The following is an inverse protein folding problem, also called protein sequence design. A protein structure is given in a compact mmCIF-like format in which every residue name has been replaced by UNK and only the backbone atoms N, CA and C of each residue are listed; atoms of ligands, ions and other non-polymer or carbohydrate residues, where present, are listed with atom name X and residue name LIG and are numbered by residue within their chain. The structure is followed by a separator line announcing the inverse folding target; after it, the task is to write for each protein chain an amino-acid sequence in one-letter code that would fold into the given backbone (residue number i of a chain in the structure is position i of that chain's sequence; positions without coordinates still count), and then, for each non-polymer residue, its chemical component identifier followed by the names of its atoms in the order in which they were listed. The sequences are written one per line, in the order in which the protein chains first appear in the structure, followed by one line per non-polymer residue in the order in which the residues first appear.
data_IF_442509903787
#
_entry.id   IF_442509903787
#
_cell.length_a   1.000
_cell.length_b   1.000
_cell.length_c   1.000
_cell.angle_alpha   90.00
_cell.angle_beta   90.00
_cell.angle_gamma   90.00
#
_symmetry.space_group_name_H-M   'P 1'
#
loop_
_entity.id
_entity.type
_entity.pdbx_description
1 polymer ?
#
# COMPACT_ATOMS: atom_id res chain seq x y z
N UNK A 1 49.52 -10.01 -16.50
CA UNK A 1 49.96 -10.27 -15.12
C UNK A 1 48.91 -9.94 -13.97
N UNK A 2 48.53 -10.47 -13.21
CA UNK A 2 47.47 -11.10 -12.49
C UNK A 2 47.60 -9.97 -11.30
N UNK A 3 46.15 -9.93 -10.94
CA UNK A 3 45.30 -8.71 -9.31
C UNK A 3 44.40 -9.26 -9.32
N UNK A 4 43.80 -10.15 -9.23
CA UNK A 4 42.36 -10.25 -8.78
C UNK A 4 42.10 -10.05 -6.82
N UNK A 5 41.15 -9.71 -6.64
CA UNK A 5 40.36 -9.90 -5.51
C UNK A 5 39.00 -10.37 -5.99
N UNK A 6 39.10 -11.94 -5.88
CA UNK A 6 37.76 -12.56 -5.56
C UNK A 6 37.28 -12.50 -4.47
N UNK A 7 36.09 -11.59 -4.28
CA UNK A 7 34.92 -11.90 -3.06
C UNK A 7 33.90 -13.10 -3.73
N UNK A 8 33.59 -14.15 -3.15
CA UNK A 8 32.82 -14.89 -3.59
C UNK A 8 31.68 -14.16 -1.71
N UNK A 9 30.99 -13.83 -2.42
CA UNK A 9 29.82 -13.52 -1.73
C UNK A 9 28.11 -14.67 -2.95
N UNK A 10 28.12 -15.72 -2.09
CA UNK A 10 27.07 -16.67 -3.31
C UNK A 10 25.69 -16.18 -2.94
N UNK A 11 25.20 -15.29 -3.33
CA UNK A 11 23.89 -14.81 -3.48
C UNK A 11 24.01 -14.71 -5.03
N UNK A 12 23.09 -15.18 -5.91
CA UNK A 12 23.16 -15.17 -7.32
C UNK A 12 22.97 -13.41 -7.83
N UNK A 13 23.30 -13.50 -9.06
CA UNK A 13 23.20 -11.78 -10.15
C UNK A 13 21.39 -11.71 -9.89
N UNK A 14 20.80 -10.89 -8.99
CA UNK A 14 19.90 -10.02 -9.14
C UNK A 14 20.52 -8.76 -9.87
N UNK A 15 20.35 -9.37 -11.58
CA UNK A 15 20.37 -8.39 -12.58
C UNK A 15 19.10 -6.97 -12.43
N UNK A 16 18.84 -5.90 -12.39
CA UNK A 16 18.15 -4.80 -12.34
C UNK A 16 17.25 -4.64 -13.81
N UNK A 17 16.40 -5.59 -13.21
CA UNK A 17 15.86 -5.28 -14.89
C UNK A 17 14.53 -4.70 -14.32
N UNK A 18 14.25 -3.26 -14.62
CA UNK A 18 13.36 -2.50 -14.62
C UNK A 18 11.81 -3.19 -14.76
N UNK A 19 10.93 -2.98 -13.29
CA UNK A 19 10.55 -3.75 -13.22
C UNK A 19 8.70 -3.01 -14.03
N UNK A 20 8.27 -3.17 -15.34
CA UNK A 20 7.02 -2.63 -15.37
C UNK A 20 5.88 -3.47 -14.57
N UNK A 21 5.36 -2.61 -13.77
CA UNK A 21 4.13 -3.68 -12.05
C UNK A 21 3.23 -4.27 -12.68
N UNK A 22 3.43 -5.71 -13.76
CA UNK A 22 2.85 -6.45 -13.97
C UNK A 22 3.12 -7.86 -13.99
N UNK A 23 3.89 -8.28 -12.75
CA UNK A 23 4.66 -10.06 -12.86
C UNK A 23 4.48 -10.06 -10.94
N UNK A 24 3.50 -9.77 -10.73
CA UNK A 24 2.77 -10.26 -9.25
C UNK A 24 3.53 -11.93 -9.15
N UNK A 25 3.14 -12.48 -10.34
CA UNK A 25 3.42 -14.42 -10.34
C UNK A 25 5.37 -14.23 -9.93
N UNK A 26 6.03 -13.43 -10.63
CA UNK A 26 7.06 -13.63 -10.44
C UNK A 26 7.82 -13.65 -8.94
N UNK A 27 7.34 -12.25 -8.57
CA UNK A 27 7.59 -11.87 -6.94
C UNK A 27 7.48 -12.79 -5.87
N UNK A 28 6.60 -13.88 -5.89
CA UNK A 28 5.92 -14.84 -5.01
C UNK A 28 6.96 -15.15 -4.38
N UNK A 29 7.68 -16.42 -5.34
CA UNK A 29 8.83 -17.29 -4.78
C UNK A 29 10.50 -16.64 -4.02
N UNK A 30 10.26 -15.59 -4.73
CA UNK A 30 11.11 -14.71 -4.64
C UNK A 30 10.76 -13.98 -3.05
N UNK A 31 10.11 -14.14 -2.20
CA UNK A 31 9.33 -13.66 -0.86
C UNK A 31 9.21 -14.41 -0.13
N UNK A 32 8.98 -15.85 -0.64
CA UNK A 32 8.75 -16.87 -0.03
C UNK A 32 10.53 -17.72 0.56
N UNK A 33 11.32 -17.37 -0.30
CA UNK A 33 12.73 -17.27 0.06
C UNK A 33 13.31 -16.49 0.92
N UNK A 34 13.02 -15.36 1.09
CA UNK A 34 13.16 -14.49 1.94
C UNK A 34 12.57 -14.49 3.44
N UNK A 35 10.96 -14.47 3.14
CA UNK A 35 10.66 -15.28 4.69
C UNK A 35 11.23 -16.46 5.26
N UNK A 36 11.28 -17.61 4.71
CA UNK A 36 12.08 -18.77 5.42
C UNK A 36 13.49 -18.31 5.55
N UNK A 37 14.26 -17.20 4.99
CA UNK A 37 15.63 -16.82 5.46
C UNK A 37 15.15 -16.40 7.18
N UNK A 38 14.36 -15.14 7.23
CA UNK A 38 13.96 -14.48 8.27
C UNK A 38 13.47 -15.42 9.36
N UNK A 39 13.22 -16.76 9.30
CA UNK A 39 12.46 -17.05 10.14
C UNK A 39 13.63 -17.99 10.66
N UNK A 40 14.70 -18.89 10.20
CA UNK A 40 16.28 -19.27 10.51
C UNK A 40 17.06 -18.26 11.35
N UNK A 41 17.05 -16.44 10.38
CA UNK A 41 18.21 -15.94 11.05
C UNK A 41 17.37 -15.39 12.70
N UNK A 42 15.77 -15.65 12.82
CA UNK A 42 15.37 -15.27 14.44
C UNK A 42 15.02 -16.16 15.07
N UNK A 43 16.22 -17.69 14.71
CA UNK A 43 16.30 -18.71 15.54
C UNK A 43 15.30 -19.51 15.27
N UNK A 44 14.23 -19.43 14.55
CA UNK A 44 13.05 -20.62 14.19
C UNK A 44 14.18 -21.76 13.12
N UNK A 45 12.92 -22.62 13.54
CA UNK A 45 13.22 -24.27 12.72
C UNK A 45 12.02 -23.97 11.73
N UNK A 46 12.11 -23.45 10.00
CA UNK A 46 11.37 -23.32 9.29
C UNK A 46 10.58 -24.59 8.56
N UNK A 47 11.13 -25.69 9.43
CA UNK A 47 10.72 -27.19 8.77
C UNK A 47 9.55 -27.82 9.67
N UNK A 48 9.79 -27.32 11.21
CA UNK A 48 8.59 -27.40 12.38
C UNK A 48 7.04 -27.38 11.14
N UNK A 49 6.39 -28.35 11.50
CA UNK A 49 5.08 -28.40 11.14
C UNK A 49 4.21 -27.32 11.00
N UNK A 50 4.28 -26.52 11.81
CA UNK A 50 3.32 -24.71 11.86
C UNK A 50 3.99 -23.99 11.00
N UNK A 51 5.31 -23.75 10.77
CA UNK A 51 5.85 -22.87 10.01
C UNK A 51 6.22 -23.04 8.38
N UNK A 52 6.10 -24.59 8.06
CA UNK A 52 6.26 -25.30 6.90
C UNK A 52 5.81 -24.00 5.56
N UNK A 53 4.67 -23.84 6.21
CA UNK A 53 3.53 -22.68 4.99
C UNK A 53 3.87 -21.28 5.67
N UNK A 54 4.67 -20.97 6.37
CA UNK A 54 4.48 -19.57 6.75
C UNK A 54 4.99 -18.83 5.89
N UNK A 55 6.40 -19.28 5.20
CA UNK A 55 7.10 -18.28 3.96
C UNK A 55 6.25 -17.93 2.70
N UNK A 56 5.37 -18.82 2.42
CA UNK A 56 4.09 -18.84 1.50
C UNK A 56 2.94 -17.79 2.20
N UNK A 57 2.43 -17.90 3.39
CA UNK A 57 1.31 -17.30 4.14
C UNK A 57 1.78 -15.93 4.13
N UNK A 58 3.23 -15.09 4.63
CA UNK A 58 3.87 -14.36 4.53
C UNK A 58 3.99 -13.62 3.38
N UNK A 59 4.61 -14.34 2.45
CA UNK A 59 4.51 -14.02 0.84
C UNK A 59 3.23 -12.88 0.27
N UNK A 60 2.58 -14.06 0.75
CA UNK A 60 1.04 -13.07 0.11
C UNK A 60 0.49 -12.38 0.58
N UNK A 61 0.45 -12.12 2.44
CA UNK A 61 0.00 -11.48 3.33
C UNK A 61 0.79 -9.45 2.79
N UNK A 62 1.80 -10.09 2.48
CA UNK A 62 3.10 -8.81 1.89
C UNK A 62 2.59 -8.21 0.83
N UNK A 63 2.46 -9.45 -0.24
CA UNK A 63 1.74 -8.42 -0.96
C UNK A 63 0.44 -8.04 -1.37
N UNK A 64 -0.82 -8.93 -0.36
CA UNK A 64 -1.58 -7.71 -0.32
C UNK A 64 -1.19 -6.38 0.33
N UNK A 65 -0.59 -6.53 1.39
CA UNK A 65 -0.83 -5.17 2.21
C UNK A 65 0.08 -4.42 1.29
N UNK A 66 0.99 -4.56 0.06
CA UNK A 66 1.61 -3.40 -0.79
C UNK A 66 0.40 -3.56 -2.31
N UNK A 67 -0.92 -4.10 -2.15
CA UNK A 67 -1.57 -4.41 -3.34
C UNK A 67 -1.57 -3.03 -4.31
N UNK A 68 -1.67 -1.67 -3.12
CA UNK A 68 -2.13 -0.62 -3.89
C UNK A 68 -0.97 -0.10 -4.72
N UNK A 69 0.04 -0.33 -4.56
CA UNK A 69 0.85 -0.41 -6.00
C UNK A 69 0.26 -0.51 -7.13
N UNK A 70 -0.52 -1.05 -7.19
CA UNK A 70 -1.21 -2.04 -8.66
C UNK A 70 -2.56 -1.16 -9.49
N UNK A 71 -2.94 -0.81 -8.25
CA UNK A 71 -4.36 -0.03 -8.26
C UNK A 71 -3.88 1.51 -8.85
N UNK A 72 -5.15 1.46 -10.20
CA UNK A 72 -5.16 2.94 -10.82
C UNK A 72 -6.61 3.80 -10.07
N UNK A 73 -6.29 5.49 -9.98
CA UNK A 73 -7.15 5.91 -9.37
C UNK A 73 -8.68 5.67 -10.21
N UNK A 74 -8.10 5.92 -11.59
CA UNK A 74 -9.26 5.80 -12.49
C UNK A 74 -10.22 4.84 -12.52
N UNK A 75 -9.83 3.03 -12.09
CA UNK A 75 -10.28 2.26 -11.92
C UNK A 75 -11.13 2.20 -10.65
N UNK A 76 -10.36 2.87 -9.47
CA UNK A 76 -11.22 2.90 -8.22
C UNK A 76 -12.46 3.85 -8.54
N UNK A 77 -12.46 4.86 -9.20
CA UNK A 77 -12.84 5.95 -9.12
C UNK A 77 -14.06 5.19 -10.12
N UNK A 78 -14.09 4.52 -11.08
CA UNK A 78 -15.05 4.16 -11.62
C UNK A 78 -16.07 4.93 -12.66
N UNK A 79 -15.96 6.13 -12.48
CA UNK A 79 -17.02 7.14 -12.60
C UNK A 79 -17.99 7.49 -12.08
N UNK A 80 -18.19 7.36 -10.71
CA UNK A 80 -18.67 7.26 -9.51
C UNK A 80 -18.63 9.02 -9.35
N UNK A 81 -18.84 9.84 -10.10
CA UNK A 81 -18.81 11.10 -10.09
C UNK A 81 -20.13 11.84 -10.12
N UNK A 82 -20.64 12.14 -9.73
CA UNK A 82 -22.47 13.16 -10.31
C UNK A 82 -22.30 14.20 -10.37
N UNK A 83 -22.96 15.15 -10.84
CA UNK A 83 -23.10 16.08 -10.23
C UNK A 83 -24.27 16.49 -9.27
N UNK A 84 -24.02 17.48 -8.61
CA UNK A 84 -25.05 18.07 -7.51
C UNK A 84 -24.49 19.18 -7.22
N UNK A 85 -25.59 20.31 -6.45
CA UNK A 85 -26.22 21.23 -6.39
C UNK A 85 -26.61 21.02 -5.12
N UNK A 86 -25.14 20.82 -4.21
CA UNK A 86 -25.14 20.84 -2.73
C UNK A 86 -23.81 21.56 -2.57
N UNK A 87 -23.68 22.57 -1.52
CA UNK A 87 -22.71 23.31 -1.23
C UNK A 87 -22.20 23.25 0.21
N UNK A 88 -22.99 22.53 0.83
CA UNK A 88 -22.73 21.97 2.11
C UNK A 88 -21.22 20.92 2.29
N UNK A 89 -20.98 20.42 3.48
CA UNK A 89 -19.27 20.20 3.59
C UNK A 89 -19.86 18.55 3.61
N UNK A 90 -19.49 17.92 2.63
CA UNK A 90 -19.54 16.42 2.97
C UNK A 90 -18.42 15.63 3.55
N UNK A 91 -18.80 14.91 4.45
CA UNK A 91 -17.45 14.22 5.74
C UNK A 91 -17.66 12.18 5.47
N UNK A 92 -17.48 11.92 5.47
CA UNK A 92 -17.08 10.15 5.63
C UNK A 92 -15.74 10.44 6.63
N UNK A 93 -16.47 9.78 7.97
CA UNK A 93 -16.13 9.62 9.37
C UNK A 93 -15.50 8.20 9.41
N UNK A 94 -14.61 8.03 10.25
CA UNK A 94 -14.04 6.52 10.80
C UNK A 94 -14.05 5.84 9.84
N UNK A 95 -13.16 5.46 8.84
CA UNK A 95 -12.90 4.79 7.73
C UNK A 95 -12.04 4.22 8.47
N UNK A 96 -11.58 2.65 8.71
CA UNK A 96 -10.68 2.10 8.85
C UNK A 96 -9.77 1.82 8.28
N UNK A 97 -8.52 1.97 8.81
CA UNK A 97 -7.15 1.92 7.50
C UNK A 97 -6.20 0.68 8.61
N UNK A 98 -5.85 0.48 7.17
CA UNK A 98 -4.57 -0.67 8.00
C UNK A 98 -3.14 -0.34 6.76
N UNK A 99 -2.31 0.01 7.05
CA UNK A 99 -0.91 0.28 6.53
C UNK A 99 0.45 -0.25 6.92
N UNK A 100 1.53 -0.01 6.40
CA UNK A 100 2.51 -0.40 7.24
C UNK A 100 3.61 0.30 6.76
N UNK A 101 4.64 0.85 8.18
CA UNK A 101 5.36 1.43 7.99
C UNK A 101 6.43 1.30 7.37
N UNK A 102 6.85 2.32 6.22
CA UNK A 102 8.17 2.00 5.73
C UNK A 102 9.69 1.87 6.55
N UNK A 103 9.44 2.33 7.43
CA UNK A 103 11.28 1.80 8.46
C UNK A 103 11.66 0.99 8.94
N UNK A 104 9.80 0.16 8.98
CA UNK A 104 9.93 -1.07 10.10
C UNK A 104 9.56 -1.81 9.76
N UNK A 105 8.44 -1.77 8.29
CA UNK A 105 7.81 -3.03 8.39
C UNK A 105 6.64 -3.20 8.95
N UNK A 106 6.44 -2.65 10.05
CA UNK A 106 5.21 -2.60 10.92
C UNK A 106 3.89 -1.96 10.91
N UNK A 107 2.76 -2.94 10.95
CA UNK A 107 1.31 -2.16 11.09
C UNK A 107 1.05 -0.87 11.78
N UNK A 108 0.94 -0.03 10.65
CA UNK A 108 0.01 1.59 11.45
C UNK A 108 -1.04 1.16 11.13
N UNK A 109 -2.03 1.16 12.37
CA UNK A 109 -3.41 0.81 12.15
C UNK A 109 -4.44 1.82 12.74
N UNK A 110 -5.58 2.49 12.16
CA UNK A 110 -6.43 3.65 12.62
C UNK A 110 -7.38 3.96 12.00
N UNK A 111 -7.81 5.19 11.84
CA UNK A 111 -8.72 5.65 11.24
C UNK A 111 -8.72 6.90 10.34
N UNK A 112 -9.37 6.79 9.20
CA UNK A 112 -9.25 8.18 8.68
C UNK A 112 -10.45 8.85 8.00
N UNK A 113 -10.88 9.99 8.18
CA UNK A 113 -11.92 10.73 8.29
C UNK A 113 -11.30 12.14 7.13
N UNK A 114 -12.40 11.91 5.86
CA UNK A 114 -12.09 13.28 5.13
C UNK A 114 -13.50 13.86 4.81
N UNK A 115 -12.99 14.94 4.47
CA UNK A 115 -14.05 16.20 3.99
C UNK A 115 -13.90 16.92 3.27
N UNK A 116 -14.94 17.27 2.37
CA UNK A 116 -14.83 18.04 1.13
C UNK A 116 -15.75 19.08 1.07
N UNK A 117 -15.80 20.38 0.39
CA UNK A 117 -16.47 21.00 -0.03
C UNK A 117 -16.73 21.46 -1.21
N UNK A 118 -17.95 20.32 -2.21
CA UNK A 118 -18.38 20.28 -3.38
C UNK A 118 -18.19 21.49 -3.86
N UNK A 119 -18.15 21.72 -5.00
CA UNK A 119 -18.76 22.66 -6.05
C UNK A 119 -19.68 22.75 -7.55
N UNK A 120 -19.38 21.44 -8.11
CA UNK A 120 -20.59 21.05 -9.28
C UNK A 120 -20.86 19.56 -8.73
N UNK A 121 -20.08 19.02 -8.17
CA UNK A 121 -20.05 17.41 -7.81
C UNK A 121 -19.34 16.68 -6.72
N UNK A 122 -20.26 15.98 -6.48
CA UNK A 122 -20.02 14.65 -5.28
C UNK A 122 -19.32 13.36 -5.72
N UNK A 123 -18.42 13.30 -4.99
CA UNK A 123 -17.86 11.56 -5.26
C UNK A 123 -18.79 10.36 -4.49
N UNK A 124 -18.88 9.88 -5.24
CA UNK A 124 -19.51 8.24 -4.21
C UNK A 124 -19.32 8.25 -3.42
N UNK A 125 -19.68 8.28 -1.85
CA UNK A 125 -19.18 7.66 -0.58
C UNK A 125 -18.44 6.55 -0.24
N UNK A 126 -18.51 5.36 -0.94
CA UNK A 126 -17.58 3.91 -1.11
C UNK A 126 -16.48 4.50 -1.67
N UNK A 127 -16.25 5.75 -2.74
CA UNK A 127 -15.16 5.59 -3.51
C UNK A 127 -13.94 6.14 -2.48
N UNK A 128 -14.10 6.95 -1.53
CA UNK A 128 -13.23 7.77 -0.74
C UNK A 128 -12.76 6.92 0.35
N UNK A 129 -13.23 5.42 0.95
CA UNK A 129 -12.94 4.51 1.42
C UNK A 129 -11.86 3.37 0.27
N UNK A 130 -12.59 3.43 -0.34
CA UNK A 130 -11.85 3.11 -1.65
C UNK A 130 -10.04 3.78 -1.94
N UNK A 131 -10.56 4.92 -2.04
CA UNK A 131 -8.90 5.09 -1.98
C UNK A 131 -7.87 5.88 -0.84
N UNK A 132 -8.76 5.51 0.32
CA UNK A 132 -7.61 5.39 1.90
C UNK A 132 -6.90 4.32 1.33
N UNK A 133 -7.74 3.17 0.59
CA UNK A 133 -7.53 1.63 0.25
C UNK A 133 -6.37 1.41 -0.25
N UNK A 134 -6.49 2.15 -1.20
CA UNK A 134 -5.36 2.32 -2.44
C UNK A 134 -3.91 2.31 -2.00
N UNK A 135 -4.01 4.27 -1.08
CA UNK A 135 -3.27 4.28 -0.56
C UNK A 135 -2.23 3.93 0.52
N UNK A 136 -3.16 3.34 1.71
CA UNK A 136 -3.17 2.50 2.47
C UNK A 136 -2.40 1.11 2.40
N UNK A 137 -3.03 0.61 1.63
CA UNK A 137 -1.93 -1.01 1.09
C UNK A 137 -0.71 -0.40 0.31
N UNK A 138 0.24 0.09 0.74
CA UNK A 138 1.61 0.46 0.51
C UNK A 138 2.52 0.28 1.90
N UNK A 139 3.62 0.61 1.90
CA UNK A 139 5.07 1.21 2.44
C UNK A 139 4.37 2.35 2.74
N UNK A 140 4.33 3.18 3.89
CA UNK A 140 4.03 4.32 4.08
C UNK A 140 4.92 5.12 5.66
N UNK A 141 4.51 6.63 5.09
CA UNK A 141 4.49 7.52 6.27
C UNK A 141 3.63 8.01 6.95
N UNK A 142 2.80 8.41 7.73
CA UNK A 142 1.42 8.86 8.41
C UNK A 142 1.03 10.52 7.30
N UNK A 143 2.13 11.38 7.42
CA UNK A 143 2.06 12.65 6.83
C UNK A 143 1.97 12.24 5.19
N UNK A 144 2.66 11.28 4.36
CA UNK A 144 2.67 11.07 3.58
C UNK A 144 1.31 10.36 2.53
N UNK A 145 0.73 9.22 3.77
CA UNK A 145 -0.77 8.87 3.21
C UNK A 145 -2.01 10.17 3.50
N UNK A 146 -1.74 11.02 4.47
CA UNK A 146 -2.53 11.94 4.74
C UNK A 146 -3.39 12.85 3.21
N UNK A 147 -1.72 13.39 2.79
CA UNK A 147 -1.61 14.36 1.74
C UNK A 147 -1.80 13.49 0.35
N UNK A 148 -1.71 12.09 0.20
CA UNK A 148 -2.05 11.26 -0.80
C UNK A 148 -3.63 11.10 -1.25
N UNK A 149 -4.09 11.31 -0.34
CA UNK A 149 -5.60 10.84 -0.20
C UNK A 149 -6.52 11.94 -0.16
N UNK A 150 -5.55 13.23 0.30
CA UNK A 150 -6.56 14.36 0.01
C UNK A 150 -6.28 15.21 -1.35
N UNK A 151 -4.65 14.73 -2.06
CA UNK A 151 -4.48 15.56 -3.50
C UNK A 151 -5.83 14.09 -4.34
N UNK A 152 -5.66 12.98 -4.25
CA UNK A 152 -6.50 12.26 -4.97
C UNK A 152 -7.92 12.69 -5.01
N UNK A 153 -8.16 12.89 -4.16
CA UNK A 153 -9.99 13.65 -3.54
C UNK A 153 -10.28 14.67 -4.66
N UNK A 154 -8.95 15.65 -4.42
CA UNK A 154 -9.25 17.09 -4.97
C UNK A 154 -8.72 17.35 -6.86
N UNK A 155 -8.31 16.09 -7.23
CA UNK A 155 -7.82 15.76 -8.27
C UNK A 155 -9.41 14.95 -9.08
N UNK A 156 -10.11 14.22 -8.20
CA UNK A 156 -10.80 13.83 -8.91
C UNK A 156 -12.20 14.28 -9.06
N UNK A 157 -12.57 15.62 -8.22
CA UNK A 157 -13.89 16.25 -8.23
C UNK A 157 -13.78 17.78 -8.15
N UNK A 158 -12.28 18.21 -8.36
CA UNK A 158 -12.25 19.72 -8.11
C UNK A 158 -12.82 20.25 -7.14
N UNK A 159 -13.09 20.19 -5.89
CA UNK A 159 -13.52 20.79 -5.06
C UNK A 159 -12.70 22.30 -4.13
N UNK A 160 -13.54 23.24 -3.58
CA UNK A 160 -13.24 24.29 -3.33
C UNK A 160 -12.13 24.25 -1.72
N UNK A 161 -12.60 22.55 -1.07
CA UNK A 161 -11.26 22.59 -0.05
C UNK A 161 -11.65 21.22 0.37
N UNK A 162 -10.52 20.52 0.42
CA UNK A 162 -10.71 18.95 1.41
C UNK A 162 -9.32 18.52 2.49
N UNK A 163 -10.30 18.17 3.16
CA UNK A 163 -9.64 18.11 4.85
C UNK A 163 -9.37 16.17 5.12
N UNK A 164 -8.72 15.97 5.24
CA UNK A 164 -8.04 14.72 5.45
C UNK A 164 -7.39 14.58 6.76
N UNK A 165 -8.24 13.91 8.27
CA UNK A 165 -7.26 13.03 9.56
C UNK A 165 -7.29 12.09 9.07
N UNK A 166 -5.84 11.72 9.62
CA UNK A 166 -5.26 10.04 10.08
C UNK A 166 -5.25 10.34 11.54
N UNK A 167 -5.65 9.40 12.21
CA UNK A 167 -5.47 9.12 13.73
C UNK A 167 -5.14 7.41 13.64
N UNK A 168 -3.53 7.30 14.19
CA UNK A 168 -3.44 5.78 14.11
C UNK A 168 -2.23 5.39 14.92
N UNK A 169 -2.22 4.37 15.12
CA UNK A 169 -0.73 3.77 15.89
C UNK A 169 -0.27 3.05 15.34
#
# INVERSE_FOLDING_TARGET
MDGGILYKNGIGDYTSTETNGRDSGRQLPGLELAYRSVLRAVGEDPDREDLKKTPHRAAKAMMFFTRGYQDQIEDVLNGAIFEADHDGMVVVRGIEMFSLCEHHLLPIVGKVSVGYLPKKSVLGLSKIARIVEMYSRRLQAQERLTKEIALAVAQAIDPAGVGVIVEAT
#
